data_IF_077072447483
#
_entry.id   IF_077072447483
#
_cell.length_a   1.000
_cell.length_b   1.000
_cell.length_c   1.000
_cell.angle_alpha   90.00
_cell.angle_beta   90.00
_cell.angle_gamma   90.00
#
_symmetry.space_group_name_H-M   'P 1'
#
loop_
_entity.id
_entity.type
_entity.pdbx_description
1 polymer ?
#
# COMPACT_ATOMS: atom_id res chain seq x y z
N UNK A 1 4.32 22.73 -16.30
CA UNK A 1 3.46 22.89 -14.83
C UNK A 1 4.59 22.28 -13.87
N UNK A 2 4.47 22.70 -12.89
CA UNK A 2 5.34 22.22 -11.71
C UNK A 2 4.06 21.53 -10.46
N UNK A 3 4.39 20.77 -9.68
CA UNK A 3 3.67 19.77 -8.65
C UNK A 3 4.49 19.87 -7.92
N UNK A 4 4.12 20.58 -6.70
CA UNK A 4 4.58 20.63 -5.46
C UNK A 4 3.44 19.79 -4.54
N UNK A 5 4.11 18.45 -3.98
CA UNK A 5 2.94 17.75 -3.62
C UNK A 5 2.67 18.40 -1.99
N UNK A 6 1.71 18.28 -1.39
CA UNK A 6 0.98 18.24 -0.05
C UNK A 6 0.12 17.70 0.73
N UNK A 7 0.76 16.56 0.91
CA UNK A 7 0.27 15.72 1.88
C UNK A 7 -0.54 15.89 2.94
N UNK A 8 -1.65 15.52 3.61
CA UNK A 8 -1.52 15.87 5.29
C UNK A 8 -0.80 15.23 5.90
N UNK A 9 -0.86 16.47 7.10
CA UNK A 9 0.54 16.52 7.47
C UNK A 9 -0.11 15.09 9.11
N UNK A 10 0.92 14.31 8.69
CA UNK A 10 0.66 13.22 9.94
C UNK A 10 1.79 13.05 11.28
N UNK A 11 2.38 14.46 11.39
CA UNK A 11 3.57 14.03 12.12
C UNK A 11 3.51 13.97 13.37
N UNK A 12 2.02 14.44 13.78
CA UNK A 12 1.56 13.91 15.33
C UNK A 12 0.53 12.94 15.41
N UNK A 13 0.62 11.96 14.64
CA UNK A 13 -0.06 11.19 14.66
C UNK A 13 0.21 9.39 14.85
N UNK A 14 0.59 8.98 16.19
CA UNK A 14 1.10 7.71 16.81
C UNK A 14 0.04 6.42 16.44
N UNK A 15 0.76 5.65 15.52
CA UNK A 15 0.08 4.55 15.70
C UNK A 15 0.44 3.36 16.37
N UNK A 16 -0.63 2.94 17.11
CA UNK A 16 -0.44 2.07 18.20
C UNK A 16 0.12 0.60 17.40
N UNK A 17 0.92 -0.29 18.56
CA UNK A 17 1.60 -1.74 18.00
C UNK A 17 1.12 -2.19 17.29
N UNK A 18 -0.36 -2.73 17.81
CA UNK A 18 -1.45 -3.65 17.53
C UNK A 18 -1.56 -2.93 16.29
N UNK A 19 -1.62 -1.88 15.67
CA UNK A 19 -2.18 -1.15 14.18
C UNK A 19 -1.16 -1.58 13.32
N UNK A 20 0.35 -1.93 13.56
CA UNK A 20 1.39 -1.76 12.99
C UNK A 20 0.85 -3.18 11.71
N UNK A 21 0.48 -4.40 12.73
CA UNK A 21 0.05 -5.39 11.97
C UNK A 21 -1.02 -5.52 10.91
N UNK A 22 -1.71 -4.46 11.08
CA UNK A 22 -3.23 -3.70 10.18
C UNK A 22 -1.97 -3.38 8.64
N UNK A 23 -1.05 -2.74 9.27
CA UNK A 23 -0.29 -1.95 8.19
C UNK A 23 -0.01 -3.28 7.25
N UNK A 24 0.98 -4.06 7.97
CA UNK A 24 1.50 -4.90 6.95
C UNK A 24 -0.02 -6.02 6.14
N UNK A 25 -1.06 -6.25 6.36
CA UNK A 25 -2.28 -6.85 5.95
C UNK A 25 -2.59 -5.65 4.97
N UNK A 26 -2.49 -4.40 5.18
CA UNK A 26 -2.93 -3.35 4.29
C UNK A 26 -2.01 -2.93 3.11
N UNK A 27 -0.62 -3.74 3.34
CA UNK A 27 0.07 -3.39 2.38
C UNK A 27 0.35 -4.49 0.95
N UNK A 28 -0.05 -5.69 1.97
CA UNK A 28 -0.28 -7.17 1.13
C UNK A 28 -1.47 -6.73 0.18
N UNK A 29 -2.66 -6.36 0.78
CA UNK A 29 -3.74 -5.91 -0.15
C UNK A 29 -3.57 -5.34 -0.99
N UNK A 30 -3.34 -3.86 -0.64
CA UNK A 30 -2.85 -2.95 -1.82
C UNK A 30 -2.23 -3.44 -3.06
N UNK A 31 -1.32 -4.17 -2.58
CA UNK A 31 -0.15 -4.70 -3.73
C UNK A 31 -1.19 -5.66 -4.55
N UNK A 32 -1.95 -6.53 -3.97
CA UNK A 32 -2.73 -7.56 -4.60
C UNK A 32 -3.73 -6.75 -5.55
N UNK A 33 -4.19 -5.60 -5.13
CA UNK A 33 -5.31 -4.82 -5.67
C UNK A 33 -4.98 -4.38 -6.99
N UNK A 34 -3.56 -4.11 -6.58
CA UNK A 34 -2.86 -3.41 -8.06
C UNK A 34 -2.50 -4.81 -8.30
N UNK A 35 -2.39 -5.70 -8.66
CA UNK A 35 -1.83 -6.74 -9.48
C UNK A 35 -3.30 -7.23 -10.05
N UNK A 36 -4.18 -7.46 -9.27
CA UNK A 36 -5.33 -8.19 -10.09
C UNK A 36 -5.52 -6.96 -10.97
N UNK A 37 -6.02 -5.91 -10.54
CA UNK A 37 -6.66 -4.60 -11.85
C UNK A 37 -5.65 -5.11 -13.03
N UNK A 38 -4.03 -4.94 -13.02
CA UNK A 38 -3.27 -5.26 -13.90
C UNK A 38 -3.79 -5.88 -14.94
N UNK A 39 -3.84 -7.36 -14.20
CA UNK A 39 -3.43 -8.70 -14.92
C UNK A 39 -4.83 -8.69 -15.96
N UNK A 40 -6.16 -7.78 -15.08
CA UNK A 40 -7.34 -7.99 -15.89
C UNK A 40 -7.26 -7.07 -17.02
N UNK A 41 -6.35 -5.94 -17.08
CA UNK A 41 -6.04 -4.93 -18.52
C UNK A 41 -5.04 -6.13 -19.46
N UNK A 42 -4.45 -7.14 -18.91
CA UNK A 42 -3.74 -7.74 -20.03
C UNK A 42 -2.28 -7.74 -19.42
N UNK A 43 -2.11 -7.58 -18.42
CA UNK A 43 -0.46 -7.12 -17.96
C UNK A 43 -0.49 -9.07 -17.21
N UNK A 44 1.02 -8.64 -17.52
CA UNK A 44 1.71 -10.30 -17.09
C UNK A 44 3.37 -10.03 -16.25
N UNK A 45 3.69 -10.97 -15.86
CA UNK A 45 5.10 -10.89 -15.08
C UNK A 45 6.18 -10.65 -16.20
N UNK A 46 6.87 -9.62 -16.54
CA UNK A 46 7.75 -9.99 -16.92
C UNK A 46 9.24 -9.56 -16.14
N UNK A 47 10.90 -9.59 -17.16
CA UNK A 47 11.68 -9.19 -15.89
C UNK A 47 11.95 -7.48 -15.81
N UNK A 48 11.76 -7.16 -16.85
CA UNK A 48 12.00 -5.74 -16.72
C UNK A 48 10.09 -4.88 -17.17
N UNK A 49 9.59 -4.13 -17.00
CA UNK A 49 8.71 -2.96 -16.87
C UNK A 49 8.63 -3.11 -18.29
N UNK A 50 7.60 -3.50 -19.24
CA UNK A 50 7.63 -3.23 -20.87
C UNK A 50 6.26 -2.76 -21.21
N UNK A 51 5.89 -1.49 -21.29
CA UNK A 51 4.29 -0.98 -21.17
C UNK A 51 3.63 -1.15 -22.62
N UNK A 52 4.74 -1.85 -23.66
CA UNK A 52 4.22 -1.98 -24.71
C UNK A 52 4.02 -3.41 -24.76
N UNK A 53 4.45 -4.18 -24.34
CA UNK A 53 4.12 -5.88 -24.34
C UNK A 53 3.51 -6.23 -22.93
N UNK A 54 3.22 -4.77 -21.81
CA UNK A 54 2.35 -5.19 -20.49
C UNK A 54 2.97 -6.27 -19.67
N UNK A 55 4.42 -5.91 -19.67
CA UNK A 55 4.90 -6.98 -18.52
C UNK A 55 5.18 -6.33 -17.23
N UNK A 56 5.95 -6.58 -16.34
CA UNK A 56 5.79 -5.47 -14.93
C UNK A 56 6.09 -6.76 -14.11
N UNK A 57 7.41 -6.17 -13.58
CA UNK A 57 8.51 -7.46 -12.66
C UNK A 57 7.52 -7.53 -11.23
N UNK A 58 7.07 -6.60 -10.96
CA UNK A 58 5.91 -6.19 -9.70
C UNK A 58 4.81 -7.30 -9.59
N UNK A 59 4.16 -8.10 -11.12
CA UNK A 59 3.60 -8.99 -10.83
C UNK A 59 3.84 -10.12 -10.20
N UNK A 60 4.18 -10.57 -8.89
CA UNK A 60 4.48 -11.34 -8.30
C UNK A 60 3.77 -11.40 -6.58
N UNK A 61 3.79 -12.72 -6.09
CA UNK A 61 2.90 -12.26 -4.58
C UNK A 61 3.99 -11.42 -4.05
N UNK A 62 3.33 -10.77 -3.12
CA UNK A 62 3.94 -9.90 -2.31
C UNK A 62 5.28 -10.34 -1.59
N UNK A 63 5.38 -11.20 -1.16
CA UNK A 63 6.34 -11.99 -0.06
C UNK A 63 7.44 -11.88 -1.28
N UNK A 64 7.54 -12.10 -2.78
CA UNK A 64 8.38 -12.17 -3.54
C UNK A 64 9.31 -11.12 -3.65
N UNK A 65 8.33 -9.38 -3.88
CA UNK A 65 8.81 -8.27 -3.77
C UNK A 65 10.10 -8.01 -3.47
N UNK A 66 10.65 -6.55 -4.26
CA UNK A 66 12.09 -6.49 -3.51
C UNK A 66 11.65 -5.85 -1.82
N UNK A 67 12.66 -5.82 -1.27
CA UNK A 67 12.23 -5.22 0.35
C UNK A 67 11.63 -3.51 -0.27
N UNK A 68 12.63 -2.82 -0.72
CA UNK A 68 12.20 -1.59 -1.24
C UNK A 68 10.83 -0.83 -1.67
N UNK A 69 10.19 -2.46 -2.60
CA UNK A 69 8.56 -2.04 -2.89
C UNK A 69 7.74 -2.58 -1.56
N UNK A 70 8.49 -3.48 -0.55
CA UNK A 70 7.41 -3.59 -0.04
C UNK A 70 7.51 -2.73 1.16
N UNK A 71 8.39 -1.81 1.39
CA UNK A 71 8.27 -0.52 2.28
C UNK A 71 7.85 0.37 2.04
N UNK A 72 7.64 0.49 0.73
CA UNK A 72 7.29 1.52 -0.27
C UNK A 72 5.20 1.25 -0.05
N UNK A 73 4.94 -0.05 0.14
CA UNK A 73 3.88 -0.73 -0.13
C UNK A 73 3.61 0.04 1.21
N UNK A 74 4.00 -0.06 2.41
CA UNK A 74 4.03 -0.73 4.29
C UNK A 74 3.95 1.22 4.07
N UNK A 75 4.80 1.95 3.66
CA UNK A 75 4.52 3.66 3.98
C UNK A 75 3.47 3.96 3.55
N UNK A 76 3.09 3.63 2.44
CA UNK A 76 1.83 4.40 2.04
C UNK A 76 0.52 4.06 2.69
N UNK A 77 0.17 2.73 3.11
CA UNK A 77 -0.54 2.06 3.76
C UNK A 77 -0.71 2.69 5.48
N UNK A 78 0.91 2.73 5.62
CA UNK A 78 0.87 4.04 7.13
C UNK A 78 0.25 5.21 7.25
N UNK A 79 0.52 6.13 6.25
CA UNK A 79 0.24 7.14 5.80
C UNK A 79 -1.15 7.34 5.20
N UNK A 80 -2.17 6.29 4.78
CA UNK A 80 -3.49 6.49 4.96
C UNK A 80 -3.84 6.38 6.17
N UNK A 81 -3.72 5.70 7.06
CA UNK A 81 -3.64 4.80 8.23
C UNK A 81 -3.96 6.15 9.85
N UNK A 82 -2.48 6.90 9.64
CA UNK A 82 -2.86 8.16 10.02
C UNK A 82 -3.29 9.10 9.82
N UNK A 83 -3.83 9.36 8.07
CA UNK A 83 -4.43 10.52 7.33
C UNK A 83 -6.12 10.48 7.86
N UNK A 84 -6.15 9.19 8.12
CA UNK A 84 -7.88 8.67 8.93
C UNK A 84 -7.55 9.47 10.01
N UNK A 85 -6.79 9.09 10.87
CA UNK A 85 -6.57 9.92 12.27
C UNK A 85 -6.85 11.34 12.14
N UNK A 86 -5.70 11.87 11.47
CA UNK A 86 -5.40 13.15 11.52
C UNK A 86 -6.04 14.38 10.92
N UNK A 87 -7.44 13.61 10.56
CA UNK A 87 -9.01 13.77 9.68
C UNK A 87 -9.84 13.87 10.98
N UNK A 88 -10.04 12.96 12.29
CA UNK A 88 -10.34 12.87 13.15
C UNK A 88 -11.19 11.97 13.55
N UNK A 89 -10.97 10.88 13.21
CA UNK A 89 -11.01 9.45 13.08
C UNK A 89 -10.79 8.68 13.91
N UNK A 90 -11.60 7.48 14.61
CA UNK A 90 -10.65 6.67 15.63
C UNK A 90 -10.93 5.21 14.86
N UNK A 91 -8.94 4.96 15.06
CA UNK A 91 -9.05 3.36 14.57
C UNK A 91 -9.47 2.46 15.63
N UNK A 92 -10.40 2.01 15.55
CA UNK A 92 -10.55 0.39 16.40
C UNK A 92 -10.71 -0.76 15.81
N UNK A 93 -10.34 -1.94 16.92
CA UNK A 93 -10.86 -2.91 15.97
C UNK A 93 -12.64 -2.88 16.50
N UNK A 94 -13.45 -3.95 15.81
CA UNK A 94 -14.58 -4.32 16.10
C UNK A 94 -14.41 -5.11 17.57
N UNK A 95 -15.62 -5.26 18.28
CA UNK A 95 -15.95 -5.81 19.31
C UNK A 95 -16.30 -7.17 19.33
N UNK A 96 -16.49 -7.59 17.70
CA UNK A 96 -17.15 -9.07 17.69
C UNK A 96 -15.59 -9.56 16.51
N UNK A 97 -14.89 -9.30 16.43
CA UNK A 97 -13.55 -9.57 15.57
C UNK A 97 -12.55 -9.95 16.35
N UNK A 98 -12.30 -11.20 16.01
CA UNK A 98 -11.34 -11.86 17.33
C UNK A 98 -10.01 -12.34 15.71
#
# INVERSE_FOLDING_TARGET
>A
MNYTPNPIDTSAVSLESELMQLVEYMAKNNHDVWAKERIAQGWKYGPCRRDDLKEHPCLVPYELLPEEEKIYDRNSAMETLKAVCALGYTILPSPDTK
#
